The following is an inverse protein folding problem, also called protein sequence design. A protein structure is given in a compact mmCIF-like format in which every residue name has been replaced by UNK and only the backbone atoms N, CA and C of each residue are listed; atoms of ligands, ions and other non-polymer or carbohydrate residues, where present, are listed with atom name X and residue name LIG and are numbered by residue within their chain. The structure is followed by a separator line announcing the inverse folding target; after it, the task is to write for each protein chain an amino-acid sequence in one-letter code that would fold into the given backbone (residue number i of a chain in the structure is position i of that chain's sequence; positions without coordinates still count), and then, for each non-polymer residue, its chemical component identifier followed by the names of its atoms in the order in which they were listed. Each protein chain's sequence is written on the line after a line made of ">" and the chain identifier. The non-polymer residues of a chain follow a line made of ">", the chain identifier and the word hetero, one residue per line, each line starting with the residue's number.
data_IF_920041578853
#
_entry.id   IF_920041578853
#
_cell.length_a   1.000
_cell.length_b   1.000
_cell.length_c   1.000
_cell.angle_alpha   90.00
_cell.angle_beta   90.00
_cell.angle_gamma   90.00
#
_symmetry.space_group_name_H-M   'P 1'
#
loop_
_entity.id
_entity.type
_entity.pdbx_description
1 polymer ?
#
# COMPACT_ATOMS: atom_id res chain seq x y z
N UNK A 1 16.71 2.50 -1.79
CA UNK A 1 18.71 2.98 -2.14
C UNK A 1 17.92 4.65 -2.97
N UNK A 2 18.90 5.43 -2.53
CA UNK A 2 18.87 6.79 -2.99
C UNK A 2 18.97 6.94 -4.35
N UNK A 3 18.51 7.52 -4.96
CA UNK A 3 18.92 8.04 -6.49
C UNK A 3 18.73 9.34 -6.84
N UNK A 4 19.17 9.90 -7.98
CA UNK A 4 18.85 11.02 -8.33
C UNK A 4 18.83 11.09 -9.75
N UNK A 5 17.33 11.01 -10.63
CA UNK A 5 17.00 11.03 -11.50
C UNK A 5 17.56 11.84 -12.57
N UNK A 6 17.42 12.06 -13.93
CA UNK A 6 17.45 13.03 -15.07
C UNK A 6 16.50 14.28 -14.74
N UNK A 7 15.66 14.19 -14.35
CA UNK A 7 14.85 15.21 -13.69
C UNK A 7 14.99 15.65 -12.54
N UNK A 8 16.14 15.89 -12.17
CA UNK A 8 16.46 16.08 -10.79
C UNK A 8 15.49 15.55 -9.36
N UNK A 9 15.05 14.57 -9.47
CA UNK A 9 13.93 13.87 -8.47
C UNK A 9 14.82 13.00 -7.54
N UNK A 10 15.17 13.40 -5.85
CA UNK A 10 15.17 12.31 -4.95
C UNK A 10 14.33 11.11 -4.77
N UNK A 11 14.91 10.32 -5.78
CA UNK A 11 13.83 8.87 -5.51
C UNK A 11 14.33 7.82 -4.05
N UNK A 12 13.35 7.45 -3.27
CA UNK A 12 14.19 6.59 -2.48
C UNK A 12 13.04 5.21 -3.30
N UNK A 13 13.62 4.37 -3.41
CA UNK A 13 12.93 2.50 -3.43
C UNK A 13 12.98 2.53 -2.12
N UNK A 14 11.91 1.97 -1.96
CA UNK A 14 11.44 1.31 -0.55
C UNK A 14 11.54 -0.23 -0.50
N UNK A 15 11.35 -0.58 -1.59
CA UNK A 15 11.16 -2.31 -1.77
C UNK A 15 9.54 -2.56 -2.27
N UNK A 16 9.04 -3.51 -2.19
CA UNK A 16 7.90 -4.11 -2.05
C UNK A 16 7.46 -4.78 -0.64
N UNK A 17 6.09 -3.85 -0.70
CA UNK A 17 5.38 -4.70 0.59
C UNK A 17 4.99 -6.40 0.37
N UNK A 18 5.72 -6.79 0.68
CA UNK A 18 5.61 -8.48 0.60
C UNK A 18 4.38 -8.65 1.65
N UNK A 19 3.10 -10.00 0.95
CA UNK A 19 2.73 -10.96 1.64
C UNK A 19 3.30 -12.13 1.97
N UNK A 20 3.16 -12.07 2.84
CA UNK A 20 3.83 -13.96 3.64
C UNK A 20 2.83 -14.90 3.23
N UNK A 21 1.80 -14.64 2.82
CA UNK A 21 0.76 -15.47 2.51
C UNK A 21 0.11 -15.89 0.84
N UNK A 22 1.22 -15.47 0.41
CA UNK A 22 0.58 -15.34 -1.29
C UNK A 22 1.13 -16.78 -1.85
N UNK A 23 1.95 -17.16 -1.16
CA UNK A 23 2.92 -18.58 -2.04
C UNK A 23 1.95 -20.06 -1.95
N UNK A 24 0.47 -19.91 -1.12
CA UNK A 24 -0.06 -21.04 -0.37
C UNK A 24 -0.32 -21.20 -1.92
N UNK A 25 -0.56 -21.77 -2.98
CA UNK A 25 -1.05 -21.78 -4.45
C UNK A 25 -2.32 -23.10 -4.26
N UNK A 26 -2.18 -23.99 -2.72
CA UNK A 26 -3.43 -24.88 -2.26
C UNK A 26 -4.21 -24.40 -1.25
N UNK A 27 -4.34 -22.60 -0.76
CA UNK A 27 -4.65 -22.08 0.54
C UNK A 27 -6.18 -22.00 -0.41
N UNK A 28 -7.40 -22.42 0.74
CA UNK A 28 -8.42 -22.23 0.52
C UNK A 28 -9.24 -20.85 0.37
N UNK A 29 -10.26 -20.52 -0.88
CA UNK A 29 -10.30 -18.93 -1.11
C UNK A 29 -11.12 -18.77 0.37
N UNK A 30 -10.46 -17.63 1.20
CA UNK A 30 -10.93 -17.13 2.43
C UNK A 30 -12.15 -16.62 1.89
N UNK A 31 -13.49 -16.40 1.98
CA UNK A 31 -14.81 -15.34 1.80
C UNK A 31 -14.65 -14.31 2.85
N UNK A 32 -15.01 -13.45 2.72
CA UNK A 32 -15.49 -12.44 3.71
C UNK A 32 -16.87 -12.54 3.95
N UNK A 33 -17.11 -11.56 4.81
CA UNK A 33 -18.56 -11.89 5.80
C UNK A 33 -19.85 -11.48 4.37
N UNK A 34 -19.37 -10.84 3.28
CA UNK A 34 -20.56 -10.56 1.88
C UNK A 34 -20.21 -11.52 1.04
N UNK A 35 -19.46 -12.53 1.23
CA UNK A 35 -18.80 -13.32 0.11
C UNK A 35 -17.44 -12.37 -0.72
N UNK A 36 -16.55 -11.55 -0.25
CA UNK A 36 -16.12 -11.40 -0.93
C UNK A 36 -14.61 -12.15 -0.63
N UNK A 37 -13.57 -12.09 -2.02
CA UNK A 37 -12.99 -13.36 -2.12
C UNK A 37 -11.40 -12.60 -1.86
N UNK A 38 -10.75 -13.88 -1.00
CA UNK A 38 -9.60 -13.38 -0.24
C UNK A 38 -9.54 -12.32 0.68
N UNK A 39 -10.75 -11.98 1.13
CA UNK A 39 -11.10 -11.39 2.23
C UNK A 39 -9.51 -10.96 3.35
N UNK A 40 -9.30 -11.74 4.02
CA UNK A 40 -7.79 -11.91 4.62
C UNK A 40 -6.93 -11.38 4.07
N UNK A 41 -6.56 -11.67 3.31
CA UNK A 41 -5.58 -11.29 2.04
C UNK A 41 -5.44 -9.76 1.88
N UNK A 42 -6.36 -9.34 1.50
CA UNK A 42 -6.48 -8.04 0.79
C UNK A 42 -6.44 -7.14 2.43
N UNK A 43 -7.10 -7.76 3.28
CA UNK A 43 -7.56 -6.69 4.96
C UNK A 43 -5.49 -6.86 5.40
N UNK A 44 -5.23 -7.78 5.37
CA UNK A 44 -3.61 -8.17 5.93
C UNK A 44 -2.65 -7.23 5.21
N UNK A 45 -2.57 -7.38 3.46
CA UNK A 45 -1.71 -6.75 3.21
C UNK A 45 -1.89 -4.92 3.21
N UNK A 46 -3.39 -4.64 3.35
CA UNK A 46 -3.26 -2.81 3.56
C UNK A 46 -3.26 -2.68 4.55
N UNK A 47 -3.02 -3.62 5.73
CA UNK A 47 -2.31 -3.02 6.66
C UNK A 47 -1.05 -2.51 6.79
N UNK A 48 -0.42 -3.37 6.18
CA UNK A 48 0.90 -3.39 5.75
C UNK A 48 1.51 -2.14 5.16
N UNK A 49 0.36 -2.18 4.34
CA UNK A 49 0.73 -1.40 2.98
C UNK A 49 0.46 0.15 4.30
N UNK A 50 -0.18 0.19 4.98
CA UNK A 50 -0.81 1.72 5.58
C UNK A 50 0.35 1.81 6.44
N UNK A 51 1.16 1.02 7.16
CA UNK A 51 1.85 1.27 8.06
C UNK A 51 3.51 1.31 7.28
N UNK A 52 4.00 1.06 5.90
CA UNK A 52 4.78 1.82 5.08
C UNK A 52 4.79 3.25 4.72
N UNK A 53 3.16 3.36 3.93
CA UNK A 53 3.49 4.70 4.03
C UNK A 53 3.06 5.32 4.38
N UNK A 54 2.59 5.33 5.93
CA UNK A 54 2.58 6.08 6.85
C UNK A 54 3.88 6.49 6.92
N UNK A 55 4.89 5.84 6.90
CA UNK A 55 6.58 5.70 7.28
C UNK A 55 6.77 7.18 6.38
N UNK A 56 6.47 6.16 5.15
CA UNK A 56 7.73 7.35 3.96
C UNK A 56 6.93 8.71 4.14
N UNK A 57 5.59 9.01 4.11
CA UNK A 57 5.03 10.18 4.36
C UNK A 57 5.12 11.07 5.18
N UNK A 58 5.65 10.18 6.58
CA UNK A 58 6.46 11.15 7.77
C UNK A 58 7.64 11.66 7.75
N UNK A 59 8.61 10.77 6.85
CA UNK A 59 9.53 11.61 5.89
C UNK A 59 9.90 13.01 5.44
N UNK A 60 8.75 13.17 4.88
CA UNK A 60 8.42 14.37 4.06
C UNK A 60 8.26 14.21 2.58
N UNK A 61 8.55 12.63 2.04
CA UNK A 61 8.07 12.59 1.09
C UNK A 61 7.28 11.86 0.37
N UNK A 62 6.95 12.58 -1.15
CA UNK A 62 5.86 12.02 -1.81
C UNK A 62 5.88 10.28 -2.12
N UNK A 63 4.76 10.02 -1.34
CA UNK A 63 4.47 8.11 -1.62
C UNK A 63 4.23 8.17 -2.81
N UNK A 64 4.64 6.79 -3.60
CA UNK A 64 4.30 6.38 -4.74
C UNK A 64 4.16 4.93 -4.37
N UNK A 65 2.86 4.59 -4.72
CA UNK A 65 2.70 3.05 -4.60
C UNK A 65 2.35 2.39 -6.10
N UNK A 66 3.06 1.24 -6.86
CA UNK A 66 2.85 1.03 -7.48
C UNK A 66 2.64 -0.48 -7.77
N UNK A 67 1.42 -0.83 -8.59
CA UNK A 67 1.37 -1.44 -9.02
C UNK A 67 -0.62 -2.46 -7.98
N UNK A 68 -1.04 -3.80 -7.80
CA UNK A 68 -2.01 -4.27 -6.77
C UNK A 68 -3.29 -3.67 -8.24
N UNK A 69 -4.27 -3.89 -7.77
CA UNK A 69 -5.93 -3.89 -7.74
C UNK A 69 -6.02 -2.58 -7.12
N UNK A 70 -7.37 -2.02 -7.47
CA UNK A 70 -7.75 -0.83 -6.69
C UNK A 70 -8.16 -0.92 -5.11
N UNK A 71 -7.93 -2.53 -4.46
CA UNK A 71 -8.20 -2.51 -3.26
C UNK A 71 -7.04 -2.26 -2.53
N UNK A 72 -5.64 -2.10 -2.87
CA UNK A 72 -4.16 -1.22 -2.26
C UNK A 72 -4.69 0.28 -2.15
N UNK A 73 -5.70 0.55 -2.57
CA UNK A 73 -6.56 2.35 -2.20
C UNK A 73 -6.68 2.19 -0.55
N UNK A 74 -6.85 1.61 -0.31
CA UNK A 74 -7.45 1.38 1.41
C UNK A 74 -6.40 1.55 2.16
N UNK A 75 -5.28 0.96 1.88
CA UNK A 75 -3.99 0.98 2.67
C UNK A 75 -3.50 2.12 2.42
N UNK A 76 -3.35 2.71 1.18
CA UNK A 76 -2.48 3.65 1.14
C UNK A 76 -3.07 5.25 0.91
N UNK A 77 -4.56 5.01 1.37
CA UNK A 77 -5.26 6.16 1.69
C UNK A 77 -4.93 6.40 3.65
N UNK A 78 -5.88 5.08 4.30
CA UNK A 78 -5.01 4.68 5.43
C UNK A 78 -3.73 5.46 6.18
N UNK A 79 -3.16 4.90 5.68
CA UNK A 79 -1.35 5.79 5.79
C UNK A 79 -1.40 6.62 5.77
N UNK A 80 -1.44 7.18 4.59
CA UNK A 80 -1.48 8.90 4.27
C UNK A 80 -2.19 9.45 4.90
N UNK A 81 -3.50 9.50 5.60
CA UNK A 81 -4.24 10.29 6.74
C UNK A 81 -3.68 9.86 7.66
N UNK A 82 -3.41 8.92 8.12
CA UNK A 82 -2.58 9.03 9.95
C UNK A 82 -1.23 9.30 9.82
N UNK A 83 -0.78 10.23 8.54
CA UNK A 83 0.27 10.98 8.63
C UNK A 83 0.53 12.24 8.66
N UNK A 84 -0.73 12.47 7.48
CA UNK A 84 -1.53 13.44 7.21
C UNK A 84 -3.26 14.16 7.19
N UNK A 85 -3.76 14.00 8.43
CA UNK A 85 -5.23 14.22 8.45
C UNK A 85 -5.90 14.69 8.02
N UNK A 86 -5.61 16.01 7.26
CA UNK A 86 -6.47 16.50 6.00
C UNK A 86 -6.07 16.56 4.52
N UNK A 87 -6.17 15.70 3.94
CA UNK A 87 -6.42 15.24 3.01
C UNK A 87 -7.05 15.17 1.94
N UNK A 88 -7.22 16.23 0.51
CA UNK A 88 -8.07 15.86 -0.45
C UNK A 88 -7.68 14.44 -1.17
N UNK A 89 -8.65 13.48 -1.77
CA UNK A 89 -8.84 12.38 -2.37
C UNK A 89 -9.38 12.47 -4.24
N UNK A 90 -8.75 12.39 -4.69
CA UNK A 90 -9.22 12.74 -5.87
C UNK A 90 -9.25 11.08 -6.73
N UNK A 91 -10.51 10.50 -6.67
CA UNK A 91 -10.33 9.04 -7.42
C UNK A 91 -10.98 9.56 -9.26
N UNK A 92 -10.24 8.25 -10.22
CA UNK A 92 -10.75 8.92 -11.83
C UNK A 92 -11.79 7.47 -12.08
#
# INVERSE_FOLDING_TARGET
>A
MNMKTRHGLDIRDFGDVEDKNSDSKDAEIQLGPDGERHHTTVLEYNRRLAASVSEVVKEGRVCVTLGGDHSISIGTLNGHMAAVPDQQVRMC
#
